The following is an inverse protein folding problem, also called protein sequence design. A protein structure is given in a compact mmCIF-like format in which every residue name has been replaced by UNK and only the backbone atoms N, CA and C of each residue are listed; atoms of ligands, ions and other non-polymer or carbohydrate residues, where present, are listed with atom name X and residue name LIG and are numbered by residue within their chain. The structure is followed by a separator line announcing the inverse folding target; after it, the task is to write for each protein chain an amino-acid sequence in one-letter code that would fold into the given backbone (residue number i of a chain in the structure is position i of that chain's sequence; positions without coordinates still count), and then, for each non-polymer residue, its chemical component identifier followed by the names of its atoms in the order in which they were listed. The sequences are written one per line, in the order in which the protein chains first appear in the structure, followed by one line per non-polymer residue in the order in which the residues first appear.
data_IF_912425187348
#
_entry.id   IF_912425187348
#
_cell.length_a   1.000
_cell.length_b   1.000
_cell.length_c   1.000
_cell.angle_alpha   90.00
_cell.angle_beta   90.00
_cell.angle_gamma   90.00
#
_symmetry.space_group_name_H-M   'P 1'
#
loop_
_entity.id
_entity.type
_entity.pdbx_description
1 polymer ?
#
# COMPACT_ATOMS: atom_id res chain seq x y z
N UNK A 1 19.56 -8.52 20.98
CA UNK A 1 18.58 -8.17 21.14
C UNK A 1 17.82 -6.84 21.02
N UNK A 2 18.49 -5.93 20.77
CA UNK A 2 18.83 -4.79 18.90
C UNK A 2 18.23 -5.54 17.58
N UNK A 3 19.15 -6.28 17.15
CA UNK A 3 18.94 -6.86 15.93
C UNK A 3 17.46 -7.60 16.12
N UNK A 4 17.03 -8.32 17.06
CA UNK A 4 16.28 -9.64 17.26
C UNK A 4 14.60 -9.06 16.85
N UNK A 5 14.70 -7.90 17.92
CA UNK A 5 13.56 -6.72 17.86
C UNK A 5 13.23 -5.85 16.18
N UNK A 6 14.60 -5.68 15.69
CA UNK A 6 14.56 -5.18 14.56
C UNK A 6 13.91 -5.94 13.21
N UNK A 7 14.52 -7.15 13.52
CA UNK A 7 13.74 -7.92 12.68
C UNK A 7 12.40 -8.70 13.16
N UNK A 8 12.46 -8.46 14.44
CA UNK A 8 10.92 -8.90 14.57
C UNK A 8 9.75 -7.65 14.00
N UNK A 9 10.46 -6.35 14.19
CA UNK A 9 9.52 -5.53 13.74
C UNK A 9 9.37 -5.25 11.83
N UNK A 10 10.79 -5.65 11.05
CA UNK A 10 10.75 -6.08 9.95
C UNK A 10 9.54 -7.03 9.55
N UNK A 11 9.92 -8.30 10.27
CA UNK A 11 8.85 -9.22 9.55
C UNK A 11 7.38 -9.07 9.90
N UNK A 12 6.90 -7.84 10.60
CA UNK A 12 5.40 -7.17 10.67
C UNK A 12 4.92 -7.05 9.89
N UNK A 13 5.71 -6.20 9.03
CA UNK A 13 4.83 -5.33 7.38
C UNK A 13 4.90 -6.80 6.49
N UNK A 14 5.22 -8.00 6.42
CA UNK A 14 4.99 -8.98 5.50
C UNK A 14 3.95 -10.05 5.98
N UNK A 15 4.60 -9.60 7.28
CA UNK A 15 3.17 -10.76 8.39
C UNK A 15 1.66 -10.13 7.44
N UNK A 16 1.73 -8.79 7.70
CA UNK A 16 0.06 -8.01 8.15
C UNK A 16 0.07 -7.93 6.50
N UNK A 17 0.74 -8.22 5.20
CA UNK A 17 -0.01 -8.22 3.98
C UNK A 17 -0.44 -9.44 3.46
N UNK A 18 0.39 -10.48 4.15
CA UNK A 18 -0.50 -11.59 4.04
C UNK A 18 -2.07 -11.98 4.86
N UNK A 19 -2.28 -11.57 6.17
CA UNK A 19 -2.98 -11.21 6.65
C UNK A 19 -4.18 -10.18 6.05
N UNK A 20 -3.47 -9.38 5.36
CA UNK A 20 -4.69 -8.22 4.37
C UNK A 20 -4.69 -8.89 3.40
N UNK A 21 -4.22 -9.04 2.44
CA UNK A 21 -4.40 -10.31 1.46
C UNK A 21 -5.37 -11.29 1.37
N UNK A 22 -5.22 -12.05 2.39
CA UNK A 22 -6.39 -13.02 2.81
C UNK A 22 -7.36 -12.69 3.66
N UNK A 23 -7.85 -11.14 3.74
CA UNK A 23 -9.03 -10.68 4.23
C UNK A 23 -9.50 -9.88 3.17
N UNK A 24 -9.02 -9.91 2.48
CA UNK A 24 -9.57 -8.99 1.10
C UNK A 24 -9.17 -7.30 1.43
N UNK A 25 -8.59 -6.65 2.40
CA UNK A 25 -8.61 -5.71 2.58
C UNK A 25 -7.43 -4.70 1.60
N UNK A 26 -7.86 -4.36 0.53
CA UNK A 26 -7.42 -3.58 -0.71
C UNK A 26 -6.38 -2.87 -0.31
N UNK A 27 -6.48 -1.69 0.36
CA UNK A 27 -6.38 -0.33 0.54
C UNK A 27 -5.38 -0.77 1.85
N UNK A 28 -5.07 -1.69 2.75
CA UNK A 28 -4.12 -2.35 3.41
C UNK A 28 -3.19 -2.89 2.51
N UNK A 29 -3.03 -3.60 1.49
CA UNK A 29 -2.09 -4.47 0.92
C UNK A 29 -1.71 -3.09 -0.22
N UNK A 30 -2.40 -2.44 -0.46
CA UNK A 30 -1.89 -1.07 -1.20
C UNK A 30 -0.61 -0.12 -0.50
N UNK A 31 -0.99 -0.14 0.69
CA UNK A 31 -0.36 0.74 1.73
C UNK A 31 1.18 -0.01 2.03
N UNK A 32 0.58 -1.22 2.26
CA UNK A 32 1.83 -2.54 2.45
C UNK A 32 2.85 -1.92 1.58
N UNK A 33 2.57 -2.16 0.23
CA UNK A 33 2.96 -2.84 -0.87
C UNK A 33 3.66 -1.43 -1.45
N UNK A 34 3.52 -0.08 -1.40
CA UNK A 34 3.96 1.08 -1.20
C UNK A 34 5.38 1.32 -0.38
N UNK A 35 4.64 0.48 0.98
CA UNK A 35 5.96 0.79 1.97
C UNK A 35 7.07 -0.67 1.50
N UNK A 36 7.37 -1.16 0.54
CA UNK A 36 7.85 -2.37 0.19
C UNK A 36 7.81 -3.55 1.40
N UNK A 37 6.61 -3.88 1.21
CA UNK A 37 6.06 -5.02 1.85
C UNK A 37 6.63 -6.05 0.90
N UNK A 38 7.28 -7.58 1.07
CA UNK A 38 7.86 -8.49 -0.04
C UNK A 38 6.48 -9.17 -0.50
N UNK A 39 5.73 -8.96 -1.49
CA UNK A 39 5.00 -9.77 -1.92
C UNK A 39 4.92 -11.53 -2.12
N UNK A 40 6.28 -11.91 -1.99
CA UNK A 40 6.92 -13.42 -1.90
C UNK A 40 7.09 -13.92 -0.44
N UNK A 41 6.19 -13.04 0.66
CA UNK A 41 6.70 -13.39 1.75
C UNK A 41 6.03 -14.43 2.17
N UNK A 42 6.69 -15.76 2.82
CA UNK A 42 5.90 -16.76 3.21
C UNK A 42 5.82 -17.01 4.73
N UNK A 43 5.07 -17.51 5.24
CA UNK A 43 5.83 -18.32 6.65
C UNK A 43 4.91 -19.91 6.98
N UNK A 44 5.32 -19.80 7.93
CA UNK A 44 4.87 -21.65 8.19
C UNK A 44 3.57 -22.09 8.33
N UNK A 45 3.15 -20.90 9.38
CA UNK A 45 1.50 -20.95 9.37
C UNK A 45 0.47 -20.83 9.08
N UNK A 46 1.10 -20.30 7.35
CA UNK A 46 -0.26 -20.12 6.51
C UNK A 46 -0.22 -21.25 5.42
N UNK A 47 0.66 -22.55 5.30
CA UNK A 47 1.02 -23.27 4.65
C UNK A 47 1.99 -22.82 3.48
N UNK A 48 3.00 -21.99 3.69
CA UNK A 48 3.59 -21.11 2.95
C UNK A 48 2.61 -20.57 1.78
N UNK A 49 1.52 -20.12 1.85
CA UNK A 49 0.91 -19.66 1.17
C UNK A 49 1.89 -17.74 1.37
N UNK A 50 2.06 -17.72 -0.07
CA UNK A 50 2.24 -15.98 -0.53
C UNK A 50 0.69 -14.82 -0.40
N UNK A 51 1.33 -13.92 -0.48
CA UNK A 51 -0.23 -12.85 -0.18
C UNK A 51 -1.25 -12.99 -1.41
N UNK A 52 -0.22 -13.80 -2.37
CA UNK A 52 -1.29 -13.89 -3.87
C UNK A 52 -1.88 -15.15 -3.80
N UNK A 53 -1.37 -16.14 -3.08
CA UNK A 53 -2.09 -17.05 -3.02
C UNK A 53 -3.23 -17.13 -2.04
N UNK A 54 -2.64 -16.42 -1.09
CA UNK A 54 -3.85 -16.14 0.18
C UNK A 54 -5.14 -15.03 -0.30
N UNK A 55 -4.59 -14.43 -1.59
CA UNK A 55 -5.97 -13.54 -2.13
C UNK A 55 -6.55 -14.26 -3.16
N UNK A 56 -5.71 -15.32 -3.75
CA UNK A 56 -6.69 -16.15 -4.53
C UNK A 56 -7.53 -17.44 -4.08
N UNK A 57 -7.38 -17.91 -2.49
CA UNK A 57 -8.19 -18.76 -1.78
C UNK A 57 -9.53 -18.35 -1.20
N UNK A 58 -9.08 -17.08 -0.87
CA UNK A 58 -10.49 -15.90 -0.56
C UNK A 58 -11.11 -15.16 -2.07
N UNK A 59 -11.10 -15.45 -3.09
CA UNK A 59 -11.43 -14.80 -4.09
C UNK A 59 -11.09 -13.76 -4.17
N UNK A 60 -10.32 -12.85 -3.62
CA UNK A 60 -10.27 -11.05 -3.37
C UNK A 60 -9.45 -10.78 -4.46
N UNK A 61 -10.39 -10.64 -6.04
CA UNK A 61 -9.94 -10.32 -7.11
C UNK A 61 -9.60 -9.27 -7.15
N UNK A 62 -9.73 -7.77 -6.94
CA UNK A 62 -9.00 -6.85 -6.25
C UNK A 62 -7.57 -6.44 -6.37
N UNK A 63 -7.61 -7.52 -5.10
CA UNK A 63 -6.00 -7.45 -4.05
C UNK A 63 -5.44 -8.38 -5.11
N UNK A 64 -5.78 -9.33 -6.05
CA UNK A 64 -5.07 -10.11 -6.81
C UNK A 64 -4.53 -9.34 -7.68
N UNK A 65 -5.55 -8.08 -8.47
CA UNK A 65 -4.80 -7.43 -9.66
C UNK A 65 -3.74 -6.71 -9.05
N UNK A 66 -3.73 -5.98 -7.37
CA UNK A 66 -3.14 -4.93 -7.10
C UNK A 66 -1.93 -6.05 -6.79
N UNK A 67 -1.90 -7.04 -6.04
CA UNK A 67 -0.53 -7.44 -6.03
C UNK A 67 0.08 -8.25 -7.52
N UNK A 68 -0.44 -8.63 -8.15
CA UNK A 68 0.06 -8.86 -9.85
C UNK A 68 1.13 -7.53 -10.01
N UNK A 69 -0.25 -6.43 -10.26
CA UNK A 69 0.53 -4.49 -10.79
C UNK A 69 1.87 -4.35 -9.94
N UNK A 70 2.50 -5.04 -8.69
CA UNK A 70 3.26 -4.86 -7.54
C UNK A 70 4.44 -6.26 -7.88
N UNK A 71 4.04 -6.43 -9.12
CA UNK A 71 4.83 -8.08 -9.29
C UNK A 71 5.07 -8.84 -8.67
N UNK A 72 3.76 -9.33 -8.03
CA UNK A 72 3.60 -11.02 -7.54
C UNK A 72 3.79 -12.06 -8.14
N UNK A 73 4.82 -13.06 -8.00
CA UNK A 73 5.21 -13.99 -8.79
C UNK A 73 3.77 -15.21 -8.76
N UNK A 74 2.94 -15.34 -10.27
CA UNK A 74 1.76 -15.80 -9.99
C UNK A 74 2.56 -17.42 -10.34
N UNK A 75 3.59 -17.70 -10.97
CA UNK A 75 4.15 -19.24 -10.54
C UNK A 75 4.17 -19.60 -9.74
N UNK A 76 4.45 -19.31 -8.58
CA UNK A 76 4.29 -19.98 -6.93
C UNK A 76 3.58 -20.70 -6.57
N UNK A 77 3.55 -21.60 -6.01
CA UNK A 77 3.17 -22.25 -5.59
C UNK A 77 3.16 -23.03 -4.01
N UNK A 78 1.86 -23.50 -3.12
CA UNK A 78 2.00 -23.65 -1.47
C UNK A 78 2.91 -25.04 -1.57
N UNK A 79 2.61 -25.70 -0.30
CA UNK A 79 3.08 -26.83 0.30
C UNK A 79 2.96 -28.03 -0.86
N UNK A 80 2.09 -28.00 -1.32
CA UNK A 80 1.30 -29.14 -1.84
C UNK A 80 1.06 -28.57 -3.42
N UNK A 81 2.30 -27.87 -3.59
CA UNK A 81 2.53 -27.50 -5.18
C UNK A 81 1.08 -27.01 -6.00
N UNK A 82 0.11 -26.60 -5.05
CA UNK A 82 -1.10 -25.88 -5.76
C UNK A 82 -0.68 -24.56 -6.07
N UNK A 83 -0.68 -24.27 -7.69
CA UNK A 83 -0.77 -23.14 -8.42
C UNK A 83 -1.84 -22.16 -8.09
N UNK A 84 -1.94 -20.96 -8.28
CA UNK A 84 -3.19 -19.40 -8.40
C UNK A 84 -4.20 -20.31 -8.67
N UNK A 85 -4.35 -21.24 -9.88
CA UNK A 85 -5.22 -21.45 -10.74
C UNK A 85 -6.00 -23.13 -9.95
N UNK A 86 -4.99 -23.82 -9.12
CA UNK A 86 -5.23 -24.68 -8.33
C UNK A 86 -6.37 -24.46 -7.00
N UNK A 87 -5.56 -23.25 -6.46
CA UNK A 87 -6.40 -22.41 -5.17
C UNK A 87 -7.85 -22.71 -5.52
N UNK A 88 -7.96 -21.25 -7.12
CA UNK A 88 -8.61 -21.16 -7.69
C UNK A 88 -10.07 -22.14 -8.01
N UNK A 89 -9.33 -22.99 -8.50
CA UNK A 89 -10.46 -24.44 -8.71
C UNK A 89 -10.72 -25.08 -7.69
N UNK A 90 -10.23 -25.02 -6.46
CA UNK A 90 -10.03 -26.01 -4.96
C UNK A 90 -11.30 -24.92 -4.09
N UNK A 91 -11.14 -23.63 -4.40
CA UNK A 91 -11.90 -22.80 -3.41
C UNK A 91 -13.27 -22.09 -3.97
N UNK A 92 -13.11 -21.08 -5.26
CA UNK A 92 -13.89 -20.42 -5.47
C UNK A 92 -14.48 -20.43 -6.82
N UNK A 93 -13.89 -21.15 -7.86
CA UNK A 93 -14.73 -21.13 -9.45
C UNK A 93 -14.59 -20.09 -9.83
N UNK A 94 -13.94 -19.39 -9.88
CA UNK A 94 -14.31 -17.60 -10.78
C UNK A 94 -13.27 -17.79 -11.68
N UNK A 95 -14.30 -17.51 -12.68
CA UNK A 95 -13.54 -17.72 -14.16
C UNK A 95 -13.12 -16.22 -13.99
N UNK A 96 -13.47 -15.44 -13.77
CA UNK A 96 -12.74 -13.73 -13.85
C UNK A 96 -11.63 -13.66 -13.21
N UNK A 97 -11.26 -14.10 -12.25
CA UNK A 97 -10.51 -14.31 -11.24
C UNK A 97 -9.12 -14.71 -12.02
N UNK A 98 -9.59 -16.45 -12.77
CA UNK A 98 -8.39 -16.98 -13.40
C UNK A 98 -8.02 -16.27 -14.78
N UNK A 99 -9.03 -15.32 -15.46
CA UNK A 99 -8.64 -14.73 -16.06
C UNK A 99 -7.23 -13.41 -16.14
N UNK A 100 -7.40 -13.02 -14.54
CA UNK A 100 -6.43 -12.33 -14.54
C UNK A 100 -4.65 -12.61 -14.48
N UNK A 101 -4.54 -13.97 -14.72
CA UNK A 101 -3.38 -14.77 -14.89
C UNK A 101 -3.44 -14.72 -16.19
N UNK A 102 -3.73 -14.54 -17.37
CA UNK A 102 -3.27 -14.74 -19.04
C UNK A 102 -1.67 -13.50 -18.67
N UNK A 103 -0.96 -13.98 -19.11
CA UNK A 103 -0.60 -14.99 -20.02
C UNK A 103 -0.56 -16.09 -19.52
N UNK A 104 0.20 -16.46 -18.28
CA UNK A 104 0.56 -17.30 -17.63
C UNK A 104 -0.69 -18.48 -17.13
N UNK A 105 -1.55 -17.98 -17.48
CA UNK A 105 -3.08 -19.20 -17.15
C UNK A 105 -2.68 -20.39 -17.67
N UNK A 106 -2.46 -20.41 -19.13
CA UNK A 106 -1.92 -21.39 -20.13
C UNK A 106 -1.34 -22.62 -19.23
N UNK A 107 0.10 -22.20 -19.05
CA UNK A 107 1.28 -23.07 -18.71
C UNK A 107 0.73 -23.57 -17.32
N UNK A 108 0.08 -22.87 -15.93
CA UNK A 108 -0.50 -23.29 -15.16
C UNK A 108 -1.78 -23.92 -14.73
N UNK A 109 -2.72 -24.13 -15.72
CA UNK A 109 -3.71 -24.94 -16.20
C UNK A 109 -3.26 -26.35 -16.09
N UNK A 110 -2.10 -26.61 -16.47
CA UNK A 110 -1.08 -27.93 -17.18
C UNK A 110 -0.47 -28.64 -16.31
N UNK A 111 -0.15 -27.49 -15.27
CA UNK A 111 0.63 -27.95 -13.83
C UNK A 111 -0.15 -28.95 -13.07
N UNK A 112 0.92 -29.88 -12.67
CA UNK A 112 0.23 -30.94 -11.59
C UNK A 112 0.62 -30.69 -10.36
N UNK A 113 -0.09 -30.59 -9.15
CA UNK A 113 0.71 -30.76 -7.93
C UNK A 113 0.28 -32.19 -7.26
N UNK A 114 1.25 -31.78 -6.16
CA UNK A 114 1.67 -33.39 -5.38
C UNK A 114 0.77 -34.67 -5.33
N UNK A 115 -0.71 -33.99 -5.77
CA UNK A 115 -1.60 -35.49 -5.80
C UNK A 115 -1.31 -35.41 -7.83
N UNK A 116 -0.61 -35.02 -8.63
CA UNK A 116 -0.67 -35.38 -9.36
C UNK A 116 -2.21 -35.00 -10.27
N UNK A 117 -2.98 -33.99 -10.15
CA UNK A 117 -4.09 -33.60 -10.33
C UNK A 117 -3.72 -31.67 -11.34
N UNK A 118 -4.28 -31.50 -12.22
CA UNK A 118 -4.21 -30.71 -12.64
C UNK A 118 -5.23 -29.48 -12.04
N UNK A 119 -5.14 -27.66 -12.18
CA UNK A 119 -6.79 -27.13 -12.32
C UNK A 119 -7.70 -27.50 -12.34
N UNK A 120 -7.65 -28.39 -13.67
CA UNK A 120 -8.76 -28.46 -14.77
C UNK A 120 -9.17 -29.96 -13.97
N UNK A 121 -8.45 -30.39 -13.17
CA UNK A 121 -8.87 -32.02 -12.92
C UNK A 121 -9.73 -31.73 -11.53
N UNK A 122 -9.03 -30.68 -10.44
CA UNK A 122 -9.96 -30.13 -9.33
C UNK A 122 -10.82 -29.66 -9.95
N UNK A 123 -10.96 -28.50 -10.65
CA UNK A 123 -12.79 -27.79 -10.92
C UNK A 123 -13.40 -29.41 -11.32
N UNK A 124 -13.31 -29.85 -12.43
CA UNK A 124 -14.23 -31.61 -12.40
C UNK A 124 -14.92 -31.98 -11.48
N UNK A 125 -14.15 -32.31 -10.43
CA UNK A 125 -13.96 -32.86 -8.97
C UNK A 125 -15.08 -31.94 -8.34
N UNK A 126 -14.73 -30.47 -8.49
CA UNK A 126 -15.65 -29.43 -7.27
C UNK A 126 -16.23 -29.10 -8.30
N UNK A 127 -17.56 -29.96 -9.27
CA UNK A 127 -18.21 -29.92 -10.20
C UNK A 127 -18.34 -27.89 -10.72
N UNK A 128 -17.30 -27.24 -10.75
CA UNK A 128 -17.21 -26.36 -11.64
C UNK A 128 -16.98 -26.50 -12.93
N UNK A 129 -17.72 -27.08 -13.61
CA UNK A 129 -17.83 -27.18 -15.25
C UNK A 129 -17.48 -25.90 -15.92
N UNK A 130 -18.46 -25.03 -15.72
CA UNK A 130 -18.33 -23.23 -16.32
C UNK A 130 -16.64 -22.77 -16.28
N UNK A 131 -15.92 -22.99 -14.95
CA UNK A 131 -14.39 -22.51 -14.89
C UNK A 131 -13.64 -23.69 -15.37
N UNK A 132 -13.93 -24.97 -15.09
CA UNK A 132 -12.91 -25.91 -16.22
C UNK A 132 -13.03 -25.33 -17.78
N UNK A 133 -14.57 -25.10 -18.32
CA UNK A 133 -14.60 -24.80 -19.46
C UNK A 133 -13.36 -23.32 -20.18
N UNK A 134 -13.92 -22.91 -19.16
CA UNK A 134 -13.37 -21.33 -19.47
C UNK A 134 -11.32 -21.77 -19.28
N UNK A 135 -11.35 -22.37 -18.32
CA UNK A 135 -9.61 -23.14 -18.10
C UNK A 135 -9.10 -23.52 -19.92
N UNK A 136 -9.67 -24.43 -20.49
CA UNK A 136 -10.19 -25.03 -21.45
C UNK A 136 -9.62 -24.10 -22.74
N UNK A 137 -10.74 -22.82 -23.02
CA UNK A 137 -10.76 -21.85 -23.70
C UNK A 137 -9.49 -20.92 -23.28
N UNK A 138 -9.10 -20.66 -22.16
CA UNK A 138 -7.74 -19.80 -22.32
C UNK A 138 -6.61 -20.28 -22.37
N UNK A 139 -6.75 -21.64 -22.66
CA UNK A 139 -5.08 -22.53 -23.07
C UNK A 139 -5.60 -22.49 -24.86
N UNK A 140 -6.41 -22.51 -25.42
CA UNK A 140 -6.41 -22.77 -26.96
C UNK A 140 -6.80 -21.24 -27.51
N UNK A 141 -6.35 -19.88 -26.79
CA UNK A 141 -6.61 -18.75 -27.49
C UNK A 141 -5.55 -18.47 -27.20
N UNK A 142 -3.93 -18.70 -26.49
CA UNK A 142 -2.97 -18.45 -26.42
C UNK A 142 -1.91 -19.22 -28.26
N UNK A 143 -2.19 -20.16 -28.63
CA UNK A 143 -1.55 -20.84 -29.33
C UNK A 143 -1.75 -20.34 -30.96
N UNK A 144 -2.41 -19.03 -30.86
CA UNK A 144 -2.89 -18.93 -32.18
C UNK A 144 -1.93 -17.41 -32.74
N UNK A 145 -0.65 -17.35 -32.09
CA UNK A 145 0.21 -16.07 -32.58
C UNK A 145 1.08 -17.17 -33.29
N UNK A 146 1.07 -18.35 -33.81
CA UNK A 146 2.08 -18.29 -34.72
C UNK A 146 1.82 -18.14 -36.23
N UNK A 147 3.57 -17.16 -36.78
CA UNK A 147 3.09 -15.80 -37.68
C UNK A 147 3.34 -16.84 -38.79
N UNK A 148 2.14 -16.41 -40.06
CA UNK A 148 1.93 -17.04 -41.28
C UNK A 148 2.87 -15.92 -41.54
N UNK A 149 4.26 -15.64 -42.25
CA UNK A 149 5.12 -15.05 -42.91
C UNK A 149 5.99 -15.81 -43.00
N UNK A 150 5.71 -16.40 -45.31
CA UNK A 150 6.71 -16.88 -45.99
C UNK A 150 7.80 -15.46 -46.67
N UNK A 151 8.82 -15.35 -46.11
CA UNK A 151 9.88 -14.66 -47.11
C UNK A 151 11.46 -15.07 -47.11
N UNK A 152 11.47 -15.63 -47.85
CA UNK A 152 12.90 -15.67 -48.40
C UNK A 152 14.20 -14.94 -48.46
N UNK A 153 14.95 -14.43 -47.91
CA UNK A 153 16.42 -14.30 -48.55
C UNK A 153 17.11 -13.08 -47.83
N UNK A 154 18.30 -13.71 -48.15
CA UNK A 154 19.63 -13.10 -47.82
C UNK A 154 20.30 -11.96 -47.01
N UNK A 155 21.17 -12.97 -46.33
CA UNK A 155 22.83 -12.51 -46.14
C UNK A 155 23.14 -11.03 -45.74
N UNK A 156 23.74 -11.16 -44.72
CA UNK A 156 25.42 -10.66 -44.57
C UNK A 156 25.45 -8.80 -43.55
N UNK A 157 26.33 -9.66 -42.22
CA UNK A 157 26.95 -8.59 -41.99
C UNK A 157 26.75 -7.50 -41.38
N UNK A 158 27.08 -6.55 -40.09
CA UNK A 158 28.27 -7.28 -39.41
C UNK A 158 27.89 -5.93 -38.47
N UNK A 159 28.73 -5.96 -36.88
CA UNK A 159 29.52 -4.88 -36.25
C UNK A 159 28.40 -3.68 -35.47
N UNK A 160 29.34 -3.25 -34.31
CA UNK A 160 29.74 -1.99 -33.56
C UNK A 160 28.44 -1.04 -32.61
N UNK A 161 28.72 -1.25 -31.69
CA UNK A 161 28.86 -0.51 -30.94
C UNK A 161 27.55 0.75 -30.64
N UNK A 162 26.89 1.23 -29.44
CA UNK A 162 27.27 2.35 -28.57
C UNK A 162 26.09 2.45 -27.40
N UNK A 163 26.54 2.67 -26.31
CA UNK A 163 25.46 2.77 -24.90
C UNK A 163 24.92 4.75 -25.27
N UNK A 164 24.16 5.18 -24.65
CA UNK A 164 22.61 6.35 -24.49
C UNK A 164 23.06 7.45 -24.34
N UNK A 165 22.32 8.40 -24.58
CA UNK A 165 21.76 9.15 -23.65
C UNK A 165 19.98 9.50 -23.26
N UNK A 166 19.92 9.53 -22.12
CA UNK A 166 18.87 10.76 -21.34
C UNK A 166 17.86 11.45 -21.98
N UNK A 167 17.14 11.52 -21.01
CA UNK A 167 15.59 12.48 -20.52
C UNK A 167 15.53 13.26 -21.53
N UNK A 168 14.01 13.12 -22.40
CA UNK A 168 13.33 14.66 -22.33
C UNK A 168 11.34 13.95 -22.30
N UNK A 169 10.44 14.16 -21.02
CA UNK A 169 9.36 15.39 -21.35
C UNK A 169 8.78 15.37 -22.76
N UNK A 170 7.32 14.83 -22.04
CA UNK A 170 6.47 15.09 -23.49
C UNK A 170 5.13 14.52 -22.76
N UNK A 171 4.04 15.30 -22.33
CA UNK A 171 3.48 15.84 -22.94
C UNK A 171 2.17 15.25 -22.45
N UNK A 172 0.82 15.47 -22.29
CA UNK A 172 -0.46 14.99 -21.91
C UNK A 172 -1.13 15.98 -23.15
N UNK A 173 -1.67 14.93 -24.12
CA UNK A 173 -2.56 14.97 -24.91
C UNK A 173 -3.60 14.52 -24.86
N UNK A 174 -4.64 16.08 -24.28
CA UNK A 174 -6.35 15.19 -23.97
C UNK A 174 -7.07 15.34 -25.39
N UNK A 175 -7.70 14.20 -25.46
CA UNK A 175 -8.62 13.67 -26.39
C UNK A 175 -9.79 12.54 -25.76
N UNK A 176 -11.34 13.54 -26.23
CA UNK A 176 -12.09 13.37 -26.42
C UNK A 176 -13.02 12.07 -26.35
N UNK A 177 -13.66 11.96 -25.34
CA UNK A 177 -14.75 11.08 -25.11
C UNK A 177 -16.11 11.70 -25.86
N UNK A 178 -16.05 10.83 -26.93
CA UNK A 178 -17.11 11.25 -28.00
C UNK A 178 -18.34 10.06 -27.17
N UNK A 179 -19.20 10.62 -27.08
CA UNK A 179 -20.69 10.05 -26.76
C UNK A 179 -21.40 9.61 -27.98
N UNK A 180 -21.77 8.27 -28.17
CA UNK A 180 -22.65 8.21 -29.80
C UNK A 180 -23.43 7.14 -29.16
N UNK A 181 -24.43 6.75 -28.48
CA UNK A 181 -25.52 5.96 -28.01
C UNK A 181 -26.24 6.07 -29.86
N UNK A 182 -26.34 4.88 -30.59
CA UNK A 182 -27.18 4.35 -30.99
C UNK A 182 -27.30 3.05 -31.38
N UNK A 183 -28.54 2.32 -31.28
CA UNK A 183 -29.31 1.46 -31.76
C UNK A 183 -28.75 0.12 -32.04
N UNK A 184 -29.29 -0.92 -31.28
CA UNK A 184 -29.94 -1.88 -31.48
C UNK A 184 -31.80 -1.79 -31.49
N UNK A 185 -32.49 -1.94 -32.86
CA UNK A 185 -33.91 -2.18 -32.66
C UNK A 185 -33.91 -3.32 -32.28
N UNK A 186 -34.38 -4.13 -31.38
CA UNK A 186 -35.97 -5.12 -31.29
C UNK A 186 -36.36 -6.06 -32.20
N UNK A 187 -35.76 -7.28 -31.97
CA UNK A 187 -37.15 -8.32 -32.33
C UNK A 187 -37.61 -9.36 -31.93
N UNK A 188 -38.46 -9.64 -31.25
CA UNK A 188 -39.13 -10.88 -30.78
C UNK A 188 -38.39 -11.86 -29.76
N UNK A 189 -39.35 -11.80 -28.65
CA UNK A 189 -40.94 -12.72 -28.79
C UNK A 189 -40.52 -12.54 -27.07
N UNK A 190 -41.73 -12.65 -26.45
CA UNK A 190 -42.44 -12.67 -24.80
C UNK A 190 -41.50 -13.67 -24.03
N UNK A 191 -42.03 -13.21 -22.67
CA UNK A 191 -41.70 -13.64 -21.85
C UNK A 191 -41.74 -12.74 -20.17
N UNK A 192 -43.24 -12.25 -20.07
CA UNK A 192 -43.27 -11.93 -18.90
C UNK A 192 -43.11 -12.88 -17.49
N UNK A 193 -41.79 -12.27 -16.66
CA UNK A 193 -41.69 -12.54 -15.69
C UNK A 193 -41.49 -11.08 -14.86
N UNK A 194 -42.36 -10.73 -13.53
CA UNK A 194 -42.07 -9.37 -13.14
C UNK A 194 -41.44 -9.93 -11.83
N UNK A 195 -39.78 -9.59 -11.81
CA UNK A 195 -39.11 -9.83 -10.40
C UNK A 195 -38.88 -8.25 -10.56
N UNK A 196 -39.74 -7.49 -9.64
CA UNK A 196 -39.55 -6.35 -8.59
C UNK A 196 -37.67 -6.47 -8.41
N UNK A 197 -37.20 -5.40 -9.28
CA UNK A 197 -35.73 -4.91 -8.65
C UNK A 197 -35.94 -3.95 -7.70
N UNK A 198 -36.18 -4.60 -6.87
CA UNK A 198 -36.10 -3.55 -5.38
C UNK A 198 -34.85 -2.98 -5.17
N UNK A 199 -34.89 -1.61 -4.95
CA UNK A 199 -34.11 -0.53 -4.87
C UNK A 199 -32.76 -1.35 -4.28
N UNK A 200 -31.77 -1.23 -4.61
CA UNK A 200 -30.74 -1.24 -4.06
C UNK A 200 -30.12 -0.05 -3.62
N UNK A 201 -30.53 0.30 -2.22
CA UNK A 201 -30.53 2.10 -1.93
C UNK A 201 -29.47 2.60 -1.75
N UNK A 202 -29.42 3.65 -2.77
CA UNK A 202 -28.46 4.97 -2.99
C UNK A 202 -27.83 5.29 -1.97
N UNK A 203 -28.45 4.87 -0.79
CA UNK A 203 -27.62 5.17 0.28
C UNK A 203 -26.84 3.83 0.54
N UNK A 204 -26.61 3.10 0.54
CA UNK A 204 -25.60 2.23 0.65
C UNK A 204 -24.46 2.93 -0.01
N UNK A 205 -24.41 3.25 -1.81
CA UNK A 205 -23.53 3.98 -2.68
C UNK A 205 -22.43 4.95 -1.71
N UNK A 206 -24.10 5.55 -1.40
CA UNK A 206 -23.39 7.08 -0.13
C UNK A 206 -22.46 6.74 0.79
N UNK A 207 -23.02 5.79 1.18
CA UNK A 207 -22.26 5.40 2.50
C UNK A 207 -21.06 4.50 2.19
N UNK A 208 -20.68 4.03 1.19
CA UNK A 208 -19.41 3.39 0.70
C UNK A 208 -18.71 3.99 0.48
N UNK A 209 -18.81 5.55 -0.57
CA UNK A 209 -18.39 6.41 -0.86
C UNK A 209 -17.62 7.56 0.40
N UNK A 210 -18.53 7.62 1.61
CA UNK A 210 -18.45 7.96 2.77
C UNK A 210 -16.85 7.28 3.42
N UNK A 211 -17.28 6.12 4.01
CA UNK A 211 -16.52 5.15 4.39
C UNK A 211 -15.09 5.36 3.64
N UNK A 212 -15.04 5.28 2.19
CA UNK A 212 -13.81 5.21 1.23
C UNK A 212 -13.12 5.99 1.45
N UNK A 213 -13.72 7.86 1.72
CA UNK A 213 -12.72 8.72 1.60
C UNK A 213 -12.65 8.95 3.47
N UNK A 214 -13.62 8.50 4.03
CA UNK A 214 -13.15 8.82 6.01
C UNK A 214 -11.78 7.91 6.03
N UNK A 215 -11.89 6.80 5.06
CA UNK A 215 -10.35 5.44 4.99
C UNK A 215 -9.14 6.36 4.67
N UNK A 216 -9.35 7.07 3.17
CA UNK A 216 -8.17 7.41 2.50
C UNK A 216 -7.89 8.99 3.52
N UNK A 217 -8.80 9.33 3.93
CA UNK A 217 -8.72 11.02 4.99
C UNK A 217 -7.74 10.42 6.34
N UNK A 218 -8.00 9.01 6.89
CA UNK A 218 -7.08 8.50 7.97
C UNK A 218 -6.01 8.06 7.36
N UNK A 219 -5.86 7.79 6.31
CA UNK A 219 -4.76 6.84 5.78
C UNK A 219 -3.21 8.42 5.50
N UNK A 220 -3.90 9.64 5.15
CA UNK A 220 -2.82 10.43 4.60
C UNK A 220 -2.92 11.33 6.56
N UNK A 221 -3.56 11.39 7.05
CA UNK A 221 -3.28 11.29 8.66
C UNK A 221 -2.18 10.94 9.20
N UNK A 222 -2.41 9.18 8.70
CA UNK A 222 -1.37 8.16 9.09
C UNK A 222 0.11 8.55 8.64
N UNK A 223 -0.11 8.89 7.16
CA UNK A 223 1.30 9.10 6.57
C UNK A 223 1.85 10.37 7.38
N UNK A 224 1.56 11.13 7.65
CA UNK A 224 1.32 12.79 7.83
C UNK A 224 2.35 12.74 9.06
N UNK A 225 1.45 11.98 9.92
CA UNK A 225 1.98 11.66 11.10
C UNK A 225 3.00 10.83 11.28
N UNK A 226 3.55 9.39 10.05
CA UNK A 226 4.52 8.86 10.48
C UNK A 226 5.74 9.62 9.77
N UNK A 227 5.50 10.55 9.20
CA UNK A 227 6.62 11.10 8.54
C UNK A 227 7.00 12.13 9.72
N UNK A 228 6.05 12.64 9.91
CA UNK A 228 6.37 14.09 11.07
C UNK A 228 7.23 13.06 12.21
N UNK A 229 6.74 12.06 12.81
CA UNK A 229 7.68 10.79 13.90
C UNK A 229 8.67 10.47 13.20
N UNK A 230 8.81 10.42 12.07
CA UNK A 230 10.25 9.88 11.28
C UNK A 230 11.30 10.63 11.56
N UNK A 231 11.26 12.15 11.14
CA UNK A 231 11.94 13.59 11.16
C UNK A 231 11.61 13.88 12.57
N UNK A 232 10.77 13.76 13.45
CA UNK A 232 11.59 13.26 15.18
C UNK A 232 12.11 12.59 15.41
N UNK A 233 12.28 11.34 15.07
CA UNK A 233 13.07 9.86 15.43
C UNK A 233 15.02 10.20 14.92
N UNK A 234 15.06 10.88 13.28
CA UNK A 234 16.17 10.60 13.23
C UNK A 234 16.58 12.43 13.61
N UNK A 235 16.02 13.60 13.59
CA UNK A 235 16.58 14.40 14.70
C UNK A 235 16.82 14.23 16.15
N UNK A 236 16.20 13.04 16.78
CA UNK A 236 16.40 12.60 18.08
C UNK A 236 17.89 11.51 18.32
N UNK A 237 18.19 11.01 16.99
CA UNK A 237 18.70 10.08 16.77
C UNK A 237 20.49 10.82 16.40
N UNK A 238 20.22 11.98 15.47
CA UNK A 238 21.78 12.69 14.98
C UNK A 238 22.46 13.59 16.75
N UNK A 239 21.40 14.30 17.38
CA UNK A 239 21.25 14.58 18.82
C UNK A 239 22.12 13.84 19.79
N UNK A 240 21.82 12.37 19.74
CA UNK A 240 21.86 11.33 20.85
C UNK A 240 23.68 10.46 20.29
N UNK A 241 23.77 11.03 18.48
CA UNK A 241 25.40 10.66 17.80
C UNK A 241 26.09 11.21 18.48
N UNK A 242 25.83 13.25 17.96
CA UNK A 242 26.56 14.24 18.56
C UNK A 242 27.02 14.07 21.03
N UNK A 243 25.65 13.29 21.11
CA UNK A 243 25.83 13.32 22.60
C UNK A 243 26.92 12.04 22.84
N UNK A 244 26.70 11.52 22.02
CA UNK A 244 27.72 9.81 22.25
C UNK A 244 29.52 10.22 21.56
N UNK A 245 29.12 11.05 21.01
CA UNK A 245 30.63 11.74 20.58
C UNK A 245 31.15 12.64 21.79
N UNK A 246 30.55 12.99 22.51
CA UNK A 246 31.06 14.02 23.64
C UNK A 246 31.00 13.17 24.92
N UNK A 247 30.55 12.30 24.84
CA UNK A 247 30.34 10.94 25.79
C UNK A 247 31.81 11.08 26.64
N UNK A 248 33.45 10.97 25.87
CA UNK A 248 34.36 10.93 26.74
C UNK A 248 34.31 11.92 27.94
N UNK A 249 33.85 13.10 27.95
CA UNK A 249 33.56 14.25 28.77
C UNK A 249 32.87 13.78 29.95
N UNK A 250 32.19 13.04 29.83
CA UNK A 250 31.64 12.42 31.32
C UNK A 250 32.32 10.99 32.21
N UNK A 251 33.53 11.34 32.06
CA UNK A 251 34.23 10.24 33.12
C UNK A 251 34.77 11.49 34.18
N UNK A 252 34.08 10.55 35.25
CA UNK A 252 34.52 11.23 36.57
C UNK A 252 35.81 11.22 37.21
N UNK A 253 36.38 11.07 36.34
CA UNK A 253 37.96 11.04 36.41
C UNK A 253 39.15 12.04 35.90
N UNK A 254 39.58 12.88 36.76
CA UNK A 254 40.25 14.28 36.25
C UNK A 254 41.43 14.60 35.28
N UNK A 255 41.95 13.43 34.87
CA UNK A 255 42.76 12.36 34.11
C UNK A 255 42.69 12.41 32.56
N UNK A 256 41.38 13.53 32.09
CA UNK A 256 41.24 13.58 31.18
C UNK A 256 41.34 14.84 30.50
N UNK A 257 41.05 16.32 31.66
CA UNK A 257 41.11 17.34 31.32
C UNK A 257 42.29 17.62 31.51
N UNK A 258 43.08 17.19 32.76
CA UNK A 258 44.43 17.78 32.60
C UNK A 258 45.70 17.56 31.64
N UNK A 259 45.30 16.90 30.44
CA UNK A 259 46.26 16.47 29.47
C UNK A 259 45.73 17.64 28.43
N UNK A 260 44.54 18.11 28.40
CA UNK A 260 44.49 19.34 27.29
C UNK A 260 45.16 20.58 27.40
N UNK A 261 45.49 21.31 26.16
CA UNK A 261 45.45 22.45 26.02
C UNK A 261 44.24 23.23 26.60
N UNK A 262 44.23 24.63 27.19
CA UNK A 262 43.27 25.62 27.36
C UNK A 262 42.76 26.13 25.67
N UNK A 263 43.11 25.74 25.04
CA UNK A 263 42.55 26.26 23.72
C UNK A 263 41.13 24.73 23.23
N UNK A 264 42.40 23.46 23.49
CA UNK A 264 41.26 22.11 23.24
C UNK A 264 40.11 22.19 24.13
N UNK A 265 40.10 22.47 25.52
CA UNK A 265 39.18 22.81 26.48
C UNK A 265 38.00 24.16 26.00
N UNK A 266 38.59 25.02 25.29
CA UNK A 266 37.42 26.13 24.98
C UNK A 266 36.80 25.38 23.69
N UNK A 267 37.50 24.78 22.90
CA UNK A 267 36.51 24.06 21.62
C UNK A 267 35.83 23.25 22.31
N UNK A 268 35.80 22.17 23.07
CA UNK A 268 34.56 21.07 23.60
C UNK A 268 33.81 22.20 24.65
N UNK A 269 33.41 23.14 24.76
CA UNK A 269 32.86 23.85 25.30
C UNK A 269 32.14 24.76 24.34
N UNK A 270 32.12 25.53 23.58
CA UNK A 270 31.76 25.60 21.94
C UNK A 270 30.64 24.29 21.84
N UNK A 271 31.69 23.59 21.59
CA UNK A 271 30.78 22.21 21.00
C UNK A 271 29.57 21.82 21.90
N UNK A 272 29.52 21.94 23.02
CA UNK A 272 28.43 21.27 24.33
C UNK A 272 27.39 22.07 24.31
N UNK A 273 27.96 23.65 24.47
CA UNK A 273 27.24 24.86 24.10
C UNK A 273 26.37 24.58 22.66
N UNK A 274 26.37 24.23 21.90
CA UNK A 274 26.11 24.22 20.72
C UNK A 274 25.02 23.03 20.95
N UNK A 275 25.64 22.05 21.03
CA UNK A 275 24.37 20.95 21.18
C UNK A 275 23.27 20.94 22.14
N UNK A 276 23.80 21.85 23.42
CA UNK A 276 22.71 22.10 23.99
C UNK A 276 22.00 23.17 23.55
N UNK A 277 22.07 23.85 22.82
CA UNK A 277 21.25 24.88 22.23
C UNK A 277 20.61 24.38 21.43
N UNK A 278 20.77 23.48 20.52
CA UNK A 278 19.90 22.65 19.75
C UNK A 278 19.15 21.70 20.29
N UNK A 279 19.33 20.95 21.00
CA UNK A 279 18.43 20.45 22.03
C UNK A 279 17.60 21.20 22.73
N UNK A 280 17.55 22.59 23.62
CA UNK A 280 16.80 23.19 23.90
C UNK A 280 15.88 23.39 22.49
N UNK A 281 16.15 24.04 21.71
CA UNK A 281 15.47 24.73 20.27
C UNK A 281 14.90 23.51 20.05
N UNK A 282 14.76 22.31 19.78
CA UNK A 282 14.50 21.08 19.22
C UNK A 282 12.85 20.79 20.33
N UNK A 283 13.63 20.69 21.53
CA UNK A 283 12.69 21.00 22.81
C UNK A 283 11.35 21.86 22.55
N UNK A 284 11.61 23.16 23.05
CA UNK A 284 10.98 24.35 22.06
C UNK A 284 9.74 23.97 20.84
N UNK A 285 10.51 23.41 19.67
CA UNK A 285 9.52 22.61 18.91
C UNK A 285 8.73 22.31 18.94
N UNK A 286 8.74 20.72 19.71
CA UNK A 286 7.94 19.53 20.39
C UNK A 286 6.96 20.50 21.20
N UNK A 287 7.46 21.45 21.73
CA UNK A 287 5.86 22.12 22.80
C UNK A 287 5.27 23.06 21.72
N UNK A 288 5.46 23.81 20.84
CA UNK A 288 5.14 24.43 20.32
C UNK A 288 3.92 24.13 19.08
N UNK A 289 4.26 22.65 18.50
CA UNK A 289 3.46 21.72 17.60
C UNK A 289 2.11 21.04 18.42
N UNK A 290 2.62 21.00 20.04
CA UNK A 290 1.62 20.59 20.61
C UNK A 290 0.64 21.75 21.69
N UNK A 291 0.97 23.72 21.08
CA UNK A 291 -0.12 24.32 21.73
C UNK A 291 -0.93 24.18 20.11
N UNK A 292 -2.17 24.89 20.59
CA UNK A 292 -3.07 25.35 20.11
C UNK A 292 -2.32 26.66 18.45
N UNK A 293 -3.26 26.18 17.41
CA UNK A 293 -2.78 27.00 16.26
C UNK A 293 -3.53 28.18 16.74
N UNK A 294 -4.48 28.25 17.41
CA UNK A 294 -4.86 29.79 17.46
C UNK A 294 -4.62 30.76 18.72
N UNK A 295 -4.50 30.37 19.68
CA UNK A 295 -4.00 31.13 21.31
C UNK A 295 -2.55 30.49 21.28
N UNK A 296 -1.70 29.45 20.73
CA UNK A 296 -0.55 29.27 21.20
C UNK A 296 0.05 29.01 22.84
N UNK A 297 -1.16 28.81 23.40
CA UNK A 297 -0.69 28.81 24.89
C UNK A 297 -1.85 27.27 25.04
N UNK A 298 -2.41 27.11 24.73
CA UNK A 298 -3.38 25.75 25.63
C UNK A 298 -2.66 24.77 24.61
N UNK A 299 -2.91 23.64 25.09
CA UNK A 299 -2.76 22.17 24.43
C UNK A 299 -3.75 22.24 23.28
N UNK A 300 -3.16 21.44 22.32
CA UNK A 300 -4.63 20.67 21.06
C UNK A 300 -5.45 19.53 21.73
N UNK A 301 -6.66 19.82 21.82
CA UNK A 301 -7.62 18.93 22.75
C UNK A 301 -8.67 18.41 21.84
N UNK A 302 -9.15 19.65 20.69
CA UNK A 302 -10.51 19.26 20.05
C UNK A 302 -10.16 19.62 18.34
N UNK A 303 -10.39 18.46 17.52
CA UNK A 303 -10.26 18.52 16.85
C UNK A 303 -11.84 18.49 15.75
N UNK A 304 -11.81 19.53 14.57
CA UNK A 304 -13.28 20.11 13.81
C UNK A 304 -13.55 19.44 12.81
N UNK A 305 -14.64 18.83 12.57
CA UNK A 305 -15.28 17.84 12.10
C UNK A 305 -16.18 18.77 11.01
N UNK A 306 -16.25 18.54 9.68
CA UNK A 306 -16.23 17.18 8.97
C UNK A 306 -14.46 16.83 8.54
N UNK A 307 -14.14 17.78 8.58
CA UNK A 307 -12.78 18.76 7.24
C UNK A 307 -11.49 18.38 7.95
N UNK A 308 -11.69 18.29 9.49
CA UNK A 308 -10.10 17.74 10.43
C UNK A 308 -8.69 18.35 9.96
N UNK A 309 -9.02 19.23 9.03
CA UNK A 309 -8.09 20.13 8.91
C UNK A 309 -7.25 21.14 10.10
N UNK A 310 -8.16 21.09 11.08
CA UNK A 310 -7.68 21.90 12.57
C UNK A 310 -7.81 21.51 13.77
N UNK A 311 -7.15 21.31 14.75
CA UNK A 311 -7.21 20.45 15.95
C UNK A 311 -6.72 21.98 16.77
N UNK A 312 -7.22 22.23 18.16
CA UNK A 312 -7.36 23.25 18.96
C UNK A 312 -7.13 23.35 19.75
N UNK A 313 -7.67 24.18 21.27
CA UNK A 313 -7.79 23.70 22.04
C UNK A 313 -8.96 23.91 22.81
N UNK A 314 -9.65 23.31 23.62
CA UNK A 314 -11.00 23.29 24.62
C UNK A 314 -11.47 24.93 24.03
N UNK A 315 -10.71 26.07 24.71
CA UNK A 315 -11.71 27.03 24.58
C UNK A 315 -11.49 27.80 23.32
N UNK A 316 -10.59 27.72 22.23
CA UNK A 316 -10.71 28.55 21.01
C UNK A 316 -11.70 27.10 20.22
N UNK A 317 -11.41 26.08 20.19
CA UNK A 317 -12.77 24.91 19.76
C UNK A 317 -13.94 25.80 19.61
N UNK A 318 -14.27 26.23 20.73
CA UNK A 318 -15.98 26.53 21.77
C UNK A 318 -16.43 27.86 21.25
N UNK A 319 -15.49 29.06 20.78
CA UNK A 319 -15.45 30.17 19.57
C UNK A 319 -16.39 29.87 19.12
N UNK A 320 -18.09 30.52 19.44
CA UNK A 320 -19.08 30.55 18.53
C UNK A 320 -18.79 31.45 17.32
N UNK A 321 -17.36 32.21 16.63
CA UNK A 321 -17.41 32.53 15.66
C UNK A 321 -16.52 31.96 14.90
N UNK A 322 -16.09 30.65 15.55
CA UNK A 322 -15.57 29.46 14.31
C UNK A 322 -16.20 28.39 14.07
N UNK A 323 -17.55 29.28 13.31
CA UNK A 323 -18.39 28.58 12.46
C UNK A 323 -17.74 27.92 11.20
N UNK A 324 -16.77 28.14 10.51
CA UNK A 324 -16.12 27.67 9.26
C UNK A 324 -14.84 27.39 9.36
N UNK A 325 -14.48 26.30 8.89
CA UNK A 325 -12.66 25.81 8.86
C UNK A 325 -11.89 27.00 8.11
N UNK A 326 -10.70 27.40 8.71
CA UNK A 326 -10.32 28.45 8.31
C UNK A 326 -9.33 28.13 6.85
N UNK A 327 -8.44 26.97 6.75
CA UNK A 327 -8.06 25.82 5.71
C UNK A 327 -9.00 25.68 4.51
N UNK A 328 -9.93 25.51 4.76
CA UNK A 328 -10.85 24.72 3.26
C UNK A 328 -12.31 25.17 3.42
N UNK A 329 -12.65 26.45 4.21
CA UNK A 329 -14.11 26.93 4.39
C UNK A 329 -15.55 26.35 4.75
N UNK A 330 -15.18 25.19 4.69
CA UNK A 330 -16.13 24.33 5.42
C UNK A 330 -16.62 24.58 6.78
N UNK A 331 -18.46 24.14 6.71
CA UNK A 331 -19.03 24.28 7.52
C UNK A 331 -18.85 23.59 8.99
N UNK A 332 -18.19 23.65 10.42
CA UNK A 332 -17.84 23.17 11.38
C UNK A 332 -19.39 22.56 12.03
N UNK A 333 -19.19 21.02 11.66
CA UNK A 333 -20.62 20.72 12.08
C UNK A 333 -20.82 20.13 13.14
N UNK A 334 -18.86 19.15 13.78
CA UNK A 334 -18.90 18.91 14.78
C UNK A 334 -17.33 19.26 15.80
N UNK A 335 -17.56 19.14 17.15
CA UNK A 335 -16.30 18.99 17.33
C UNK A 335 -15.72 18.09 18.23
N UNK A 336 -14.61 17.28 17.96
CA UNK A 336 -14.34 16.10 18.72
C UNK A 336 -13.22 16.09 19.80
N UNK A 337 -13.82 15.81 20.92
CA UNK A 337 -11.98 15.62 22.05
C UNK A 337 -11.58 14.52 21.71
N UNK A 338 -10.11 15.10 21.26
CA UNK A 338 -9.12 13.80 20.89
C UNK A 338 -7.88 13.58 21.65
N UNK A 339 -7.52 14.33 22.89
CA UNK A 339 -7.22 13.66 24.51
C UNK A 339 -7.92 14.32 25.25
N UNK A 340 -7.85 13.28 26.09
CA UNK A 340 -8.64 13.10 27.40
C UNK A 340 -8.13 12.07 28.71
#
# INVERSE_FOLDING_TARGET
MTSEISNHIALLKESFLLAAASGGRLLECQSLLELGADTEYVNDETNEDTPLLAACRNGHRAVVSLLLAHGADSTKCDRDKNTVLHIVADTTGDEALASLFCPNASALAHTTNDAGKTAIDIAVEREFSAFAEHLHHLCTNNDGNSESDNDTSHSSQSSSDTLPPHMSSLAIDDDGYDDSSSNYNSDSNAGEDSFDIAAIDDVQLEQQEEESNFTRQLQVQLYQAKYALSAVMKERDDLKAELSELQPLYREDDSFYSQKSLQELQAYERQVKTVLERIEKAKEHLEEEKLCVICRENPKEVLIMPCRHLCVCKECGNRVELTRCPLCREVIAERISVFS
#
